data_IF_670596541013
#
_entry.id   IF_670596541013
#
_cell.length_a   1.000
_cell.length_b   1.000
_cell.length_c   1.000
_cell.angle_alpha   90.00
_cell.angle_beta   90.00
_cell.angle_gamma   90.00
#
_symmetry.space_group_name_H-M   'P 1'
#
loop_
_entity.id
_entity.type
_entity.pdbx_description
1 polymer ?
#
# COMPACT_ATOMS: atom_id res chain seq x y z
N UNK A 1 -12.26 -8.15 10.34
CA UNK A 1 -11.17 -9.06 9.65
C UNK A 1 -11.49 -9.58 8.57
N UNK A 2 -10.36 -8.96 7.41
CA UNK A 2 -11.04 -9.22 6.05
C UNK A 2 -11.53 -10.83 5.56
N UNK A 3 -12.41 -10.84 4.22
CA UNK A 3 -12.80 -12.21 4.42
C UNK A 3 -11.80 -12.74 3.66
N UNK A 4 -11.12 -14.19 4.01
CA UNK A 4 -10.18 -14.94 3.40
C UNK A 4 -10.32 -14.80 1.80
N UNK A 5 -10.77 -14.46 0.91
CA UNK A 5 -11.22 -14.67 -0.69
C UNK A 5 -10.93 -13.35 -1.12
N UNK A 6 -10.83 -12.10 -0.47
CA UNK A 6 -10.35 -10.63 -1.11
C UNK A 6 -9.94 -10.76 -1.98
N UNK A 7 -10.29 -10.02 -3.06
CA UNK A 7 -9.86 -10.30 -4.40
C UNK A 7 -9.29 -8.85 -5.05
N UNK A 8 -9.86 -7.60 -3.72
CA UNK A 8 -9.26 -6.06 -4.41
C UNK A 8 -8.94 -5.54 -3.01
N UNK A 9 -7.60 -4.82 -2.89
CA UNK A 9 -7.49 -4.56 -1.50
C UNK A 9 -6.79 -2.89 -1.62
N UNK A 10 -7.51 -1.78 -1.42
CA UNK A 10 -7.58 -0.14 -0.92
C UNK A 10 -6.87 0.02 -0.18
N UNK A 11 -5.94 0.76 0.10
CA UNK A 11 -5.19 1.00 1.18
C UNK A 11 -4.59 2.40 1.40
N UNK A 12 -5.57 3.29 1.71
CA UNK A 12 -5.35 5.05 1.93
C UNK A 12 -4.46 5.56 3.03
N UNK A 13 -3.57 6.48 2.77
CA UNK A 13 -3.32 6.82 4.06
C UNK A 13 -2.93 8.73 4.22
N UNK A 14 -3.93 9.37 4.21
CA UNK A 14 -3.56 10.89 3.91
C UNK A 14 -2.74 11.43 5.17
N UNK A 15 -1.87 10.94 5.56
CA UNK A 15 -0.84 11.64 6.62
C UNK A 15 0.08 11.90 6.07
N UNK A 16 0.37 13.01 5.76
CA UNK A 16 1.89 13.66 5.41
C UNK A 16 2.81 13.15 6.26
N UNK A 17 2.50 13.40 7.28
CA UNK A 17 4.08 13.52 8.29
C UNK A 17 4.65 11.78 8.36
N UNK A 18 3.34 10.90 8.35
CA UNK A 18 3.91 9.67 8.89
C UNK A 18 4.37 8.32 7.78
N UNK A 19 5.76 8.27 7.77
CA UNK A 19 6.54 7.09 7.48
C UNK A 19 5.98 5.87 7.42
N UNK A 20 5.69 4.92 5.89
CA UNK A 20 5.01 3.98 6.21
C UNK A 20 6.65 2.76 5.98
N UNK A 21 6.33 1.42 5.79
CA UNK A 21 7.19 0.50 5.92
C UNK A 21 6.17 -0.53 5.56
N UNK A 22 6.67 -1.17 4.12
CA UNK A 22 6.28 -2.26 3.83
C UNK A 22 7.36 -3.41 4.00
N UNK A 23 6.82 -4.24 5.08
CA UNK A 23 7.73 -5.09 5.93
C UNK A 23 6.98 -6.56 5.68
N UNK A 24 8.43 -7.42 5.47
CA UNK A 24 8.20 -9.00 5.28
C UNK A 24 6.73 -10.04 5.19
N UNK A 25 6.18 -10.50 4.64
CA UNK A 25 4.25 -10.60 5.23
C UNK A 25 3.71 -9.66 5.70
N UNK A 26 3.50 -8.71 5.06
CA UNK A 26 2.61 -8.34 5.70
C UNK A 26 1.44 -8.51 5.11
N UNK A 27 1.22 -8.72 3.41
CA UNK A 27 0.18 -8.96 2.76
C UNK A 27 0.33 -10.50 2.82
N UNK A 28 1.10 -11.85 3.93
CA UNK A 28 1.40 -13.29 3.94
C UNK A 28 0.11 -13.77 3.70
N UNK A 29 -1.16 -13.11 4.14
CA UNK A 29 -2.65 -14.22 4.74
C UNK A 29 -3.35 -14.19 3.23
N UNK A 30 -3.28 -12.92 2.02
CA UNK A 30 -4.09 -12.64 0.97
C UNK A 30 -4.11 -13.03 -0.10
N UNK A 31 -3.76 -14.25 -0.06
CA UNK A 31 -3.38 -15.25 -0.79
C UNK A 31 -4.54 -15.31 -2.57
N UNK A 32 -5.48 -15.23 -2.24
CA UNK A 32 -6.40 -14.46 -3.46
C UNK A 32 -6.29 -13.29 -3.54
N UNK A 33 -5.55 -12.56 -3.30
CA UNK A 33 -5.60 -11.03 -3.68
C UNK A 33 -5.89 -10.71 -5.62
N UNK A 34 -5.76 -10.78 -6.12
CA UNK A 34 -5.90 -10.27 -7.25
C UNK A 34 -5.30 -8.58 -7.78
N UNK A 35 -5.90 -7.44 -6.88
CA UNK A 35 -5.13 -6.06 -6.92
C UNK A 35 -5.18 -5.41 -5.29
N UNK A 36 -4.18 -4.75 -5.63
CA UNK A 36 -3.65 -4.06 -4.64
C UNK A 36 -3.48 -2.89 -4.89
N UNK A 37 -3.95 -1.85 -4.41
CA UNK A 37 -3.57 0.00 -4.80
C UNK A 37 -3.26 0.07 -3.48
N UNK A 38 -2.15 0.62 -3.33
CA UNK A 38 -1.48 1.57 -1.97
C UNK A 38 -1.85 3.00 -2.61
N UNK A 39 -2.56 4.04 -1.86
CA UNK A 39 -2.18 5.38 -2.44
C UNK A 39 -2.04 6.28 -1.27
N UNK A 40 -1.25 7.09 -1.08
CA UNK A 40 -1.13 8.15 -0.35
C UNK A 40 -0.13 8.07 1.19
N UNK A 41 -0.04 6.47 1.13
CA UNK A 41 0.82 6.17 1.92
C UNK A 41 2.69 6.66 1.72
N UNK A 42 2.57 7.33 2.63
CA UNK A 42 4.83 8.12 2.35
C UNK A 42 5.19 6.62 3.20
N UNK A 43 5.43 6.05 2.03
CA UNK A 43 6.24 4.46 1.79
C UNK A 43 7.63 4.54 2.03
N UNK A 44 8.28 4.52 2.83
CA UNK A 44 9.89 4.80 2.69
C UNK A 44 10.67 3.38 2.13
N UNK A 45 10.12 2.87 2.72
CA UNK A 45 10.87 1.10 2.80
C UNK A 45 9.56 0.10 2.24
N UNK A 46 10.55 -0.37 1.31
CA UNK A 46 9.44 -1.62 0.77
C UNK A 46 10.44 -2.94 0.75
N UNK A 47 10.99 -3.75 1.68
CA UNK A 47 11.14 -5.51 1.81
C UNK A 47 11.52 -6.45 0.76
N UNK A 48 12.26 -7.30 0.54
CA UNK A 48 12.23 -7.93 -0.28
C UNK A 48 10.94 -9.03 -0.26
N UNK A 49 10.47 -9.56 0.78
CA UNK A 49 9.29 -10.24 1.21
C UNK A 49 8.35 -9.14 1.80
N UNK A 50 7.98 -7.85 1.49
CA UNK A 50 6.98 -7.17 1.30
C UNK A 50 5.38 -7.85 0.87
N UNK A 51 5.52 -8.55 -0.37
CA UNK A 51 4.40 -9.23 -1.23
C UNK A 51 4.54 -10.68 -1.27
N UNK A 52 5.25 -11.12 -0.35
CA UNK A 52 5.10 -12.67 -0.10
C UNK A 52 3.73 -12.87 0.27
N UNK A 53 3.06 -14.41 -0.27
CA UNK A 53 2.30 -14.86 -0.16
C UNK A 53 0.47 -13.77 -1.05
N UNK A 54 1.54 -12.97 -1.50
CA UNK A 54 0.31 -12.78 -2.61
C UNK A 54 0.65 -13.28 -4.28
N UNK A 55 0.03 -14.30 -4.21
CA UNK A 55 0.05 -15.61 -5.16
C UNK A 55 -0.75 -15.44 -6.62
N UNK A 56 -1.71 -14.58 -6.29
CA UNK A 56 -2.69 -14.13 -7.47
C UNK A 56 -2.82 -12.88 -7.73
N UNK A 57 -2.08 -12.20 -7.20
CA UNK A 57 -1.91 -10.76 -7.48
C UNK A 57 -1.45 -10.46 -9.03
N UNK A 58 -2.20 -9.63 -9.42
CA UNK A 58 -2.07 -9.09 -11.03
C UNK A 58 -1.89 -7.82 -11.28
N UNK A 59 -2.72 -7.18 -10.61
CA UNK A 59 -2.52 -5.50 -10.35
C UNK A 59 -2.08 -5.05 -9.21
N UNK A 60 -0.71 -3.85 -8.95
CA UNK A 60 -0.46 -3.38 -8.06
C UNK A 60 -0.15 -2.07 -8.66
N UNK A 61 -0.66 -1.28 -7.70
CA UNK A 61 -0.58 0.14 -7.53
C UNK A 61 -0.04 0.65 -6.68
N UNK A 62 1.44 1.79 -6.35
CA UNK A 62 1.72 2.26 -5.54
C UNK A 62 1.84 3.60 -5.48
N UNK A 63 1.13 4.11 -5.65
CA UNK A 63 1.21 5.91 -5.81
C UNK A 63 0.84 6.60 -4.36
N UNK A 64 1.83 7.86 -4.35
CA UNK A 64 2.03 8.77 -3.52
C UNK A 64 2.10 10.03 -4.28
N UNK A 65 0.67 10.91 -4.26
CA UNK A 65 0.76 12.20 -5.02
C UNK A 65 0.71 13.09 -3.76
N UNK A 66 2.22 13.45 -3.34
CA UNK A 66 2.90 14.36 -2.32
C UNK A 66 3.50 16.16 -2.68
N UNK A 67 1.66 16.70 -3.77
CA UNK A 67 2.03 17.51 -3.99
C UNK A 67 1.64 18.34 -2.94
N UNK A 68 3.25 19.04 -2.31
CA UNK A 68 3.07 19.90 -1.06
C UNK A 68 1.79 20.96 -1.12
N UNK A 69 0.77 21.16 0.09
CA UNK A 69 0.19 22.18 -0.46
C UNK A 69 0.45 23.45 -0.38
N UNK A 70 0.43 24.24 -1.83
CA UNK A 70 1.42 25.36 -1.72
C UNK A 70 0.90 26.02 -1.34
N UNK A 71 1.34 26.60 0.05
CA UNK A 71 1.60 27.39 0.80
C UNK A 71 1.41 28.75 0.17
N UNK A 72 0.08 29.31 0.25
CA UNK A 72 0.39 31.19 0.23
C UNK A 72 1.71 31.59 0.45
N UNK A 73 2.92 31.74 0.23
CA UNK A 73 3.53 32.74 0.89
C UNK A 73 2.80 34.16 0.59
N UNK A 74 2.25 34.24 1.51
CA UNK A 74 1.97 36.35 1.72
C UNK A 74 1.84 36.54 3.07
#
# INVERSE_FOLDING_TARGET
SLPPDVQSLILNCPSLESSSILSDGIFQKLSFLRSLTIYQCKINIITAGSFIGLQMLKNLSISYSGLPQLGDDT
#
